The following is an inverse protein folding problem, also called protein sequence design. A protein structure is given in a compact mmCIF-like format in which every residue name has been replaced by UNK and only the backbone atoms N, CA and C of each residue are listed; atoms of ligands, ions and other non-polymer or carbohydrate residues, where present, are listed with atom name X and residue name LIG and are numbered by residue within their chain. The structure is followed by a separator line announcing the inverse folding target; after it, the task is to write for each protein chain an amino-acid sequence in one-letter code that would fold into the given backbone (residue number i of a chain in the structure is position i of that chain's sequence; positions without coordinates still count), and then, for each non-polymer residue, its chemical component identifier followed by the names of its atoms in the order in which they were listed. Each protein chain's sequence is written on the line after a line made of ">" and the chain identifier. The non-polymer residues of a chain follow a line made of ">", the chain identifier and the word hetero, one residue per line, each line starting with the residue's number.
data_IF_685382216471
#
_entry.id   IF_685382216471
#
_cell.length_a   1.000
_cell.length_b   1.000
_cell.length_c   1.000
_cell.angle_alpha   90.00
_cell.angle_beta   90.00
_cell.angle_gamma   90.00
#
_symmetry.space_group_name_H-M   'P 1'
#
loop_
_entity.id
_entity.type
_entity.pdbx_description
1 polymer ?
#
# COMPACT_ATOMS: atom_id res chain seq x y z
N UNK A 1 -17.78 11.06 -8.73
CA UNK A 1 -17.94 12.28 -7.67
C UNK A 1 -17.08 11.79 -6.54
N UNK A 2 -16.78 10.60 -5.60
CA UNK A 2 -15.51 10.46 -4.75
C UNK A 2 -13.95 11.31 -5.42
N UNK A 3 -13.34 11.11 -6.88
CA UNK A 3 -12.65 11.26 -7.28
C UNK A 3 -13.02 12.84 -7.70
N UNK A 4 -13.40 13.09 -7.88
CA UNK A 4 -13.40 14.70 -7.87
C UNK A 4 -13.43 15.90 -6.90
N UNK A 5 -14.28 14.76 -5.81
CA UNK A 5 -14.56 15.66 -4.84
C UNK A 5 -13.10 15.84 -4.22
N UNK A 6 -11.82 15.04 -4.71
CA UNK A 6 -10.50 15.06 -4.27
C UNK A 6 -9.22 15.86 -5.02
N UNK A 7 -9.82 16.55 -6.51
CA UNK A 7 -9.47 16.48 -7.53
C UNK A 7 -8.14 15.80 -8.03
N UNK A 8 -8.95 14.71 -8.08
CA UNK A 8 -7.69 13.47 -9.03
C UNK A 8 -8.00 13.93 -10.76
N UNK A 9 -6.89 13.28 -11.40
CA UNK A 9 -7.06 13.40 -12.72
C UNK A 9 -7.26 12.10 -12.81
N UNK A 10 -8.95 12.37 -13.56
CA UNK A 10 -9.54 10.76 -14.05
C UNK A 10 -8.66 10.09 -15.50
N UNK A 11 -7.98 10.86 -16.28
CA UNK A 11 -7.37 10.49 -17.18
C UNK A 11 -6.05 9.46 -17.50
N UNK A 12 -5.36 9.69 -15.67
CA UNK A 12 -4.19 8.99 -15.45
C UNK A 12 -5.21 7.25 -14.90
N UNK A 13 -6.24 7.90 -13.92
CA UNK A 13 -7.01 6.04 -13.98
C UNK A 13 -8.14 5.47 -14.70
N UNK A 14 -8.02 5.85 -16.10
CA UNK A 14 -8.82 5.48 -16.89
C UNK A 14 -9.04 4.01 -16.95
N UNK A 15 -7.63 3.47 -16.79
CA UNK A 15 -8.01 2.04 -16.84
C UNK A 15 -8.51 1.01 -15.18
N UNK A 16 -8.02 1.86 -14.21
CA UNK A 16 -9.03 1.55 -12.91
C UNK A 16 -10.38 1.84 -13.08
N UNK A 17 -10.74 2.75 -14.07
CA UNK A 17 -12.68 2.92 -13.81
C UNK A 17 -12.96 2.24 -14.80
N UNK A 18 -12.66 1.91 -15.76
CA UNK A 18 -13.19 0.37 -16.78
C UNK A 18 -13.26 -1.06 -16.00
N UNK A 19 -12.63 -1.02 -14.87
CA UNK A 19 -13.07 -2.30 -14.00
C UNK A 19 -14.47 -2.19 -13.49
N UNK A 20 -15.03 -0.99 -13.25
CA UNK A 20 -16.04 -0.74 -13.01
C UNK A 20 -17.35 -0.86 -13.96
N UNK A 21 -16.49 -0.74 -15.20
CA UNK A 21 -17.59 -0.39 -16.42
C UNK A 21 -18.14 -1.66 -16.79
N UNK A 22 -17.27 -2.50 -16.78
CA UNK A 22 -17.54 -3.87 -17.35
C UNK A 22 -17.91 -5.07 -16.51
N UNK A 23 -18.79 -5.38 -15.89
CA UNK A 23 -19.24 -6.02 -15.04
C UNK A 23 -18.64 -6.03 -13.66
N UNK A 24 -18.78 -4.97 -12.69
CA UNK A 24 -18.49 -4.85 -11.81
C UNK A 24 -19.20 -5.80 -10.92
N UNK A 25 -18.13 -6.45 -9.76
CA UNK A 25 -18.56 -7.46 -8.26
C UNK A 25 -18.36 -6.75 -7.42
N UNK A 26 -19.28 -6.54 -6.29
CA UNK A 26 -19.09 -6.39 -4.95
C UNK A 26 -17.83 -6.73 -4.75
N UNK A 27 -16.46 -6.33 -4.04
CA UNK A 27 -14.77 -6.61 -3.79
C UNK A 27 -14.29 -6.04 -2.51
N UNK A 28 -13.71 -6.49 -1.50
CA UNK A 28 -13.04 -6.14 -0.35
C UNK A 28 -11.94 -6.84 -0.51
N UNK A 29 -10.89 -5.98 0.26
CA UNK A 29 -9.54 -6.60 0.13
C UNK A 29 -8.65 -6.02 1.52
N UNK A 30 -7.69 -6.55 1.97
CA UNK A 30 -7.00 -6.18 3.02
C UNK A 30 -5.72 -5.88 3.12
N UNK A 31 -5.04 -4.86 3.41
CA UNK A 31 -3.79 -4.68 3.43
C UNK A 31 -3.06 -5.20 4.87
N UNK A 32 -1.55 -5.90 4.87
CA UNK A 32 -0.81 -6.00 5.78
C UNK A 32 0.49 -5.87 5.87
N UNK A 33 1.00 -5.02 6.92
CA UNK A 33 2.66 -4.75 6.88
C UNK A 33 3.12 -6.04 7.03
N UNK A 34 3.85 -6.81 6.30
CA UNK A 34 4.95 -8.26 6.28
C UNK A 34 5.57 -7.60 7.85
N UNK A 35 6.10 -6.32 7.84
CA UNK A 35 7.13 -5.93 8.19
C UNK A 35 7.17 -5.87 10.04
N UNK A 36 5.52 -5.19 9.62
CA UNK A 36 5.18 -4.70 11.38
C UNK A 36 4.59 -5.95 11.69
N UNK A 37 3.88 -6.94 11.38
CA UNK A 37 3.66 -8.17 11.60
C UNK A 37 4.44 -9.09 12.42
N UNK A 38 5.84 -8.82 11.69
CA UNK A 38 7.42 -9.47 11.99
C UNK A 38 7.62 -8.96 13.84
N UNK A 39 7.22 -7.62 13.63
CA UNK A 39 8.03 -7.15 14.80
C UNK A 39 6.61 -7.26 16.26
N UNK A 40 5.32 -7.55 15.69
CA UNK A 40 4.21 -7.39 16.88
C UNK A 40 4.40 -8.71 17.27
N UNK A 41 4.86 -9.76 16.53
CA UNK A 41 5.25 -11.53 16.84
C UNK A 41 6.32 -11.55 17.54
N UNK A 42 7.49 -10.89 16.98
CA UNK A 42 8.48 -10.84 17.58
C UNK A 42 9.47 -10.37 18.77
N UNK A 43 8.23 -9.72 19.06
CA UNK A 43 8.22 -8.26 20.38
C UNK A 43 8.99 -7.42 20.68
N UNK A 44 10.01 -7.07 19.24
CA UNK A 44 10.64 -6.01 18.65
C UNK A 44 9.84 -4.09 19.14
N UNK A 45 10.67 -3.58 19.39
CA UNK A 45 10.26 -1.82 18.60
C UNK A 45 10.37 -1.27 18.05
N UNK A 46 11.34 -1.71 16.81
CA UNK A 46 12.11 -1.00 16.17
C UNK A 46 11.60 -1.92 14.62
N UNK A 47 11.35 -1.48 13.40
CA UNK A 47 10.96 -2.31 12.22
C UNK A 47 12.28 -2.68 11.76
N UNK A 48 13.15 -1.86 11.64
CA UNK A 48 14.44 -1.88 11.14
C UNK A 48 15.19 -3.13 11.17
N UNK A 49 14.64 -3.90 12.83
CA UNK A 49 15.57 -4.98 13.30
C UNK A 49 15.00 -6.52 13.01
N UNK A 50 13.77 -6.02 12.20
CA UNK A 50 13.05 -7.54 11.38
C UNK A 50 13.04 -7.40 9.76
N UNK A 51 14.45 -6.67 9.34
CA UNK A 51 14.80 -6.18 7.98
C UNK A 51 15.84 -6.57 7.93
N UNK A 52 16.56 -7.59 7.29
CA UNK A 52 18.02 -7.74 6.95
C UNK A 52 18.91 -6.87 6.29
N UNK A 53 18.49 -5.81 5.40
CA UNK A 53 19.02 -4.57 4.96
C UNK A 53 17.98 -3.48 4.71
N UNK A 54 17.49 -2.98 5.82
CA UNK A 54 16.69 -1.84 6.28
C UNK A 54 16.82 -0.91 5.61
N UNK A 55 15.75 -0.09 4.61
CA UNK A 55 16.48 1.13 3.85
C UNK A 55 14.94 2.28 4.54
N UNK A 56 16.10 3.30 4.31
CA UNK A 56 15.66 4.48 4.92
C UNK A 56 16.21 5.79 4.27
N UNK A 57 15.34 7.11 4.77
CA UNK A 57 15.72 8.26 3.99
C UNK A 57 17.53 8.68 4.54
N UNK A 58 18.05 8.65 3.20
CA UNK A 58 19.72 8.72 3.71
C UNK A 58 20.28 7.40 3.54
N UNK A 59 19.76 6.28 3.98
CA UNK A 59 20.47 5.25 4.21
C UNK A 59 20.14 4.27 3.25
N UNK A 60 21.58 3.64 2.57
CA UNK A 60 20.97 2.81 1.55
C UNK A 60 22.32 1.80 0.94
N UNK A 61 22.87 1.43 2.14
CA UNK A 61 24.12 0.32 1.92
C UNK A 61 24.07 -0.96 1.41
N UNK A 62 24.88 -1.73 0.69
CA UNK A 62 24.50 -3.02 0.65
C UNK A 62 25.06 -3.91 1.83
#
# INVERSE_FOLDING_TARGET
>A
KRMDERSLNKELFNWYLDLRRYGTVPHSGFGLGFERFLVYVSGLTNIRDVIPFPRTTKHAPF
#
